data_IF_806699348001
#
_entry.id   IF_806699348001
#
_cell.length_a   1.000
_cell.length_b   1.000
_cell.length_c   1.000
_cell.angle_alpha   90.00
_cell.angle_beta   90.00
_cell.angle_gamma   90.00
#
_symmetry.space_group_name_H-M   'P 1'
#
loop_
_entity.id
_entity.type
_entity.pdbx_description
1 polymer ?
#
# COMPACT_ATOMS: atom_id res chain seq x y z
N UNK A 1 8.07 9.95 -8.16
CA UNK A 1 7.50 11.31 -8.68
C UNK A 1 8.35 12.89 -8.00
N UNK A 2 7.99 13.27 -7.28
CA UNK A 2 8.09 14.34 -6.16
C UNK A 2 9.53 14.19 -5.56
N UNK A 3 9.80 12.81 -5.38
CA UNK A 3 11.64 13.29 -4.52
C UNK A 3 12.23 13.49 -5.71
N UNK A 4 12.27 12.27 -6.58
CA UNK A 4 13.07 13.16 -7.91
C UNK A 4 12.89 14.24 -9.11
N UNK A 5 12.45 15.20 -8.31
CA UNK A 5 11.76 15.94 -9.15
C UNK A 5 11.05 16.21 -10.49
N UNK A 6 10.68 15.35 -10.84
CA UNK A 6 10.12 14.79 -12.08
C UNK A 6 8.68 15.26 -12.05
N UNK A 7 8.25 15.33 -10.96
CA UNK A 7 6.68 16.18 -10.34
C UNK A 7 6.35 16.96 -9.51
N UNK A 8 6.13 18.10 -9.45
CA UNK A 8 5.69 18.39 -8.53
C UNK A 8 3.95 18.37 -8.18
N UNK A 9 3.98 18.97 -6.21
CA UNK A 9 2.02 19.24 -6.01
C UNK A 9 1.60 19.98 -7.39
N UNK A 10 0.56 19.28 -7.53
CA UNK A 10 -0.64 20.28 -8.96
C UNK A 10 0.15 20.20 -10.24
N UNK A 11 0.96 19.16 -10.36
CA UNK A 11 1.75 18.53 -11.85
C UNK A 11 0.23 18.06 -12.85
N UNK A 12 0.13 18.86 -13.79
CA UNK A 12 -1.53 18.25 -14.39
C UNK A 12 -0.67 17.59 -15.38
N UNK A 13 -1.26 16.35 -15.88
CA UNK A 13 -0.76 15.16 -17.08
C UNK A 13 -1.84 14.65 -17.81
N UNK A 14 -2.04 14.75 -18.95
CA UNK A 14 -3.15 14.17 -19.56
C UNK A 14 -3.16 12.80 -19.56
N UNK A 15 -4.11 12.28 -19.21
CA UNK A 15 -4.51 10.80 -19.26
C UNK A 15 -4.84 10.21 -20.62
N UNK A 16 -4.10 9.99 -21.31
CA UNK A 16 -4.56 9.26 -22.90
C UNK A 16 -3.78 8.05 -23.12
N UNK A 17 -4.38 6.97 -23.66
CA UNK A 17 -3.78 5.99 -23.89
C UNK A 17 -2.17 6.15 -24.59
N UNK A 18 -0.70 5.17 -24.03
CA UNK A 18 0.33 5.44 -24.97
C UNK A 18 0.59 4.04 -26.11
N UNK A 19 0.76 4.41 -26.83
CA UNK A 19 0.77 3.88 -28.15
C UNK A 19 2.59 3.51 -28.20
N UNK A 20 3.36 2.70 -27.59
CA UNK A 20 4.35 2.46 -27.79
C UNK A 20 5.09 1.21 -29.27
N UNK A 21 6.03 1.40 -29.84
CA UNK A 21 5.86 0.20 -30.61
C UNK A 21 6.69 -0.99 -29.95
N UNK A 22 6.15 -1.99 -30.23
CA UNK A 22 6.39 -3.47 -29.81
C UNK A 22 5.91 -3.64 -28.28
N UNK A 23 5.25 -2.79 -28.05
CA UNK A 23 4.75 -2.81 -26.60
C UNK A 23 3.47 -2.78 -26.60
N UNK A 24 2.82 -3.88 -26.04
CA UNK A 24 0.84 -3.40 -25.54
C UNK A 24 0.38 -1.98 -25.18
N UNK A 25 -0.49 -1.70 -25.96
CA UNK A 25 -1.14 -0.57 -25.80
C UNK A 25 -0.99 -0.42 -23.78
N UNK A 26 -0.52 0.88 -23.76
CA UNK A 26 -0.48 1.22 -21.87
C UNK A 26 -1.42 2.48 -21.51
N UNK A 27 -2.38 1.98 -20.87
CA UNK A 27 -3.55 3.20 -20.52
C UNK A 27 -4.61 2.54 -19.24
N UNK A 28 -5.27 3.94 -18.80
CA UNK A 28 -5.74 3.52 -17.78
C UNK A 28 -7.09 3.29 -18.08
N UNK A 29 -8.02 2.51 -17.01
CA UNK A 29 -9.25 1.73 -17.20
C UNK A 29 -10.46 2.72 -17.57
N UNK A 30 -10.14 3.79 -17.84
CA UNK A 30 -11.39 5.22 -18.44
C UNK A 30 -9.92 6.28 -18.57
N UNK A 31 -10.32 6.83 -19.81
CA UNK A 31 -9.55 7.82 -19.85
C UNK A 31 -9.88 9.06 -19.23
N UNK A 32 -9.36 9.84 -18.52
CA UNK A 32 -9.59 11.00 -17.37
C UNK A 32 -9.59 12.66 -17.41
N UNK A 33 -9.05 12.93 -18.77
CA UNK A 33 -8.54 13.80 -19.21
C UNK A 33 -7.57 14.37 -18.82
N UNK A 34 -6.84 15.94 -18.51
CA UNK A 34 -6.08 16.88 -17.80
C UNK A 34 -6.31 16.21 -16.43
N UNK A 35 -5.12 15.77 -15.85
CA UNK A 35 -5.77 14.93 -14.25
C UNK A 35 -4.06 15.76 -13.52
N UNK A 36 -4.37 15.91 -12.03
CA UNK A 36 -3.09 16.01 -11.48
C UNK A 36 -3.29 14.85 -10.40
N UNK A 37 -2.07 14.44 -9.72
CA UNK A 37 -1.73 13.65 -8.83
C UNK A 37 -2.83 12.99 -8.24
N UNK A 38 -3.60 13.95 -7.06
CA UNK A 38 -4.61 13.85 -6.07
C UNK A 38 -5.81 12.99 -7.21
N UNK A 39 -5.97 13.26 -8.35
CA UNK A 39 -6.85 12.78 -8.61
C UNK A 39 -6.16 11.39 -9.68
N UNK A 40 -5.33 11.75 -10.24
CA UNK A 40 -4.53 10.13 -10.62
C UNK A 40 -4.85 9.36 -9.39
N UNK A 41 -4.21 9.59 -8.05
CA UNK A 41 -4.33 8.24 -6.81
C UNK A 41 -6.07 8.41 -6.47
N UNK A 42 -7.02 9.44 -6.65
CA UNK A 42 -8.25 9.48 -6.58
C UNK A 42 -8.87 8.45 -7.69
N UNK A 43 -9.09 8.83 -8.80
CA UNK A 43 -9.32 7.32 -9.79
C UNK A 43 -8.94 6.63 -10.21
N UNK A 44 -7.42 6.27 -9.48
CA UNK A 44 -6.30 5.06 -9.99
C UNK A 44 -5.51 5.23 -11.53
N UNK A 45 -5.64 6.41 -11.93
CA UNK A 45 -4.63 6.63 -13.18
C UNK A 45 -3.27 6.38 -13.45
N UNK A 46 -3.15 4.76 -14.37
CA UNK A 46 -2.02 4.49 -14.76
C UNK A 46 -1.18 5.25 -15.63
N UNK A 47 -1.97 5.79 -16.60
CA UNK A 47 -1.46 6.77 -17.35
C UNK A 47 -0.30 8.10 -16.73
N UNK A 48 -0.86 8.66 -15.57
CA UNK A 48 0.21 8.91 -14.86
C UNK A 48 1.10 8.56 -14.47
N UNK A 49 1.18 7.14 -13.99
CA UNK A 49 2.15 6.44 -13.33
C UNK A 49 3.14 6.21 -14.12
N UNK A 50 2.80 5.88 -15.64
CA UNK A 50 3.66 5.41 -16.38
C UNK A 50 4.41 6.60 -16.99
N UNK A 51 3.68 8.09 -17.58
CA UNK A 51 4.52 9.16 -17.74
C UNK A 51 5.64 9.47 -16.19
N UNK A 52 5.28 9.43 -15.48
CA UNK A 52 5.70 9.62 -14.42
C UNK A 52 7.03 8.74 -14.44
N UNK A 53 6.76 7.86 -14.55
CA UNK A 53 8.06 6.61 -14.69
C UNK A 53 9.37 6.77 -16.11
N UNK A 54 8.70 7.28 -16.93
CA UNK A 54 8.99 7.57 -18.39
C UNK A 54 9.95 8.82 -18.28
N UNK A 55 9.42 9.79 -16.98
CA UNK A 55 10.22 11.12 -16.71
C UNK A 55 11.35 10.89 -15.93
N UNK A 56 10.94 9.66 -14.78
CA UNK A 56 12.10 9.05 -14.02
C UNK A 56 12.98 8.69 -14.42
N UNK A 57 13.06 8.06 -15.85
CA UNK A 57 13.86 7.35 -16.78
C UNK A 57 14.07 8.44 -17.82
N UNK A 58 14.48 9.69 -17.37
CA UNK A 58 14.74 10.49 -18.51
C UNK A 58 14.18 10.47 -20.10
N UNK A 59 13.04 9.22 -20.20
CA UNK A 59 12.55 9.00 -21.47
C UNK A 59 11.32 9.85 -21.79
N UNK A 60 11.54 10.39 -23.29
CA UNK A 60 10.55 11.24 -24.08
C UNK A 60 9.73 10.27 -24.80
N UNK A 61 8.19 9.96 -24.25
CA UNK A 61 7.36 9.83 -25.23
C UNK A 61 6.93 10.43 -26.62
N UNK A 62 6.64 9.32 -27.83
CA UNK A 62 6.48 9.51 -29.07
C UNK A 62 5.67 8.77 -29.11
N UNK A 63 4.22 8.56 -30.25
CA UNK A 63 3.12 7.70 -30.48
C UNK A 63 3.85 7.15 -31.66
N UNK A 64 3.42 5.58 -31.13
CA UNK A 64 4.27 4.56 -32.09
C UNK A 64 5.63 4.50 -32.68
N UNK A 65 6.29 5.42 -31.54
CA UNK A 65 7.90 5.43 -31.49
C UNK A 65 8.59 4.00 -30.59
N UNK A 66 9.93 3.31 -30.48
CA UNK A 66 10.29 2.79 -29.37
C UNK A 66 10.38 3.87 -28.53
N UNK A 67 10.11 3.54 -27.24
CA UNK A 67 10.41 4.17 -25.52
C UNK A 67 11.77 3.42 -25.62
N UNK A 68 12.35 4.89 -25.39
CA UNK A 68 13.71 4.44 -24.80
C UNK A 68 13.41 5.46 -23.32
N UNK A 69 14.65 4.99 -22.41
CA UNK A 69 14.46 4.63 -20.55
C UNK A 69 16.04 4.72 -20.30
N UNK A 70 16.39 5.33 -19.29
CA UNK A 70 17.74 5.05 -18.53
C UNK A 70 17.10 3.87 -17.96
N UNK A 71 17.78 2.43 -17.60
CA UNK A 71 17.98 1.29 -16.90
C UNK A 71 17.86 1.77 -15.41
N UNK A 72 18.83 3.16 -15.03
CA UNK A 72 18.38 2.57 -13.30
C UNK A 72 17.49 3.60 -12.94
N UNK A 73 16.47 3.68 -14.03
CA UNK A 73 15.16 4.36 -13.36
C UNK A 73 14.47 2.92 -12.30
N UNK A 74 14.85 1.85 -13.01
CA UNK A 74 14.02 0.65 -12.05
C UNK A 74 14.82 0.78 -10.53
N UNK A 75 15.98 0.90 -10.68
CA UNK A 75 17.26 1.06 -9.58
C UNK A 75 16.19 2.11 -8.43
N UNK A 76 16.14 3.35 -8.76
CA UNK A 76 15.78 4.27 -8.43
C UNK A 76 14.22 4.14 -7.92
N UNK A 77 13.38 3.58 -8.71
CA UNK A 77 12.20 3.63 -8.00
C UNK A 77 11.91 1.88 -7.42
N UNK A 78 12.59 1.19 -7.67
CA UNK A 78 12.93 0.14 -6.13
C UNK A 78 13.43 0.41 -4.50
N UNK A 79 14.81 1.63 -4.85
CA UNK A 79 15.02 2.66 -3.76
C UNK A 79 14.19 2.74 -2.82
N UNK A 80 13.02 3.54 -3.50
CA UNK A 80 11.91 4.10 -3.07
C UNK A 80 11.23 3.37 -2.24
N UNK A 81 10.98 2.16 -2.77
CA UNK A 81 9.49 0.91 -2.64
C UNK A 81 10.69 0.46 -1.69
N UNK A 82 11.89 0.25 -1.32
CA UNK A 82 12.48 -0.53 -0.36
C UNK A 82 12.38 0.26 1.31
N UNK A 83 12.69 1.66 1.18
CA UNK A 83 12.58 2.20 1.90
C UNK A 83 10.90 2.33 2.71
N UNK A 84 9.51 2.42 1.99
CA UNK A 84 8.35 1.78 2.51
C UNK A 84 8.43 0.07 3.07
N UNK A 85 9.49 -0.47 2.48
CA UNK A 85 9.38 -1.84 2.94
C UNK A 85 8.87 -2.84 1.77
N UNK A 86 8.62 -2.89 1.00
CA UNK A 86 8.32 -3.27 -0.85
C UNK A 86 10.10 -3.48 -1.20
N UNK A 87 9.58 -4.74 -1.21
CA UNK A 87 10.74 -5.82 -2.46
C UNK A 87 11.83 -6.19 -0.78
N UNK A 88 11.83 -5.82 0.45
CA UNK A 88 12.84 -5.66 1.54
C UNK A 88 11.87 -7.19 2.54
N UNK A 89 12.58 -7.58 3.51
CA UNK A 89 12.16 -8.63 4.77
C UNK A 89 11.40 -7.14 5.33
N UNK A 90 10.33 -7.67 6.17
CA UNK A 90 9.37 -6.17 6.91
C UNK A 90 10.39 -6.28 8.13
N UNK A 91 11.06 -7.52 8.66
CA UNK A 91 11.97 -8.02 10.21
C UNK A 91 10.79 -8.12 10.81
N UNK A 92 9.92 -9.00 11.05
CA UNK A 92 8.58 -9.18 11.49
C UNK A 92 9.37 -10.79 12.56
N UNK A 93 9.09 -10.60 13.40
CA UNK A 93 9.20 -11.96 14.62
C UNK A 93 8.95 -13.35 14.27
N UNK A 94 8.64 -13.12 12.93
CA UNK A 94 8.11 -15.22 12.25
C UNK A 94 9.57 -15.37 11.36
N UNK A 95 9.65 -16.87 11.62
CA UNK A 95 10.71 -17.57 10.82
C UNK A 95 10.37 -17.34 9.50
N UNK A 96 11.25 -17.98 8.30
CA UNK A 96 10.93 -17.62 6.98
C UNK A 96 10.22 -16.72 6.42
N UNK A 97 10.62 -15.77 6.97
CA UNK A 97 9.85 -14.03 6.29
C UNK A 97 10.35 -14.28 4.59
N UNK A 98 9.61 -13.99 3.78
CA UNK A 98 9.91 -14.19 2.18
C UNK A 98 9.95 -12.37 1.52
N UNK A 99 10.77 -12.15 1.20
CA UNK A 99 11.38 -10.79 0.18
C UNK A 99 10.36 -10.11 -0.55
N UNK A 100 9.78 -10.88 -0.98
CA UNK A 100 8.82 -11.02 -2.54
C UNK A 100 9.98 -11.44 -3.56
N UNK A 101 9.28 -10.88 -4.93
CA UNK A 101 10.37 -11.30 -5.84
C UNK A 101 10.28 -10.04 -6.86
N UNK A 102 11.40 -9.37 -7.56
CA UNK A 102 11.77 -8.77 -8.50
C UNK A 102 12.44 -9.23 -9.50
N UNK A 103 11.61 -8.72 -10.57
CA UNK A 103 11.37 -8.98 -12.06
C UNK A 103 13.20 -7.91 -12.36
N UNK A 104 13.88 -8.97 -13.43
CA UNK A 104 15.30 -8.89 -13.94
C UNK A 104 15.55 -8.38 -15.15
N UNK A 105 14.46 -7.95 -16.04
CA UNK A 105 14.60 -7.14 -17.19
C UNK A 105 14.34 -5.91 -17.04
N UNK A 106 14.83 -5.09 -17.58
CA UNK A 106 15.10 -3.25 -17.73
C UNK A 106 14.36 -3.07 -19.08
N UNK A 107 13.66 -4.05 -19.57
CA UNK A 107 13.07 -3.08 -21.31
C UNK A 107 11.90 -2.24 -20.34
N UNK A 108 11.73 -1.06 -21.32
CA UNK A 108 11.23 0.70 -20.75
C UNK A 108 9.84 -0.13 -20.80
N UNK A 109 8.93 -0.89 -21.68
CA UNK A 109 7.43 -1.51 -21.33
C UNK A 109 7.22 -1.69 -19.63
N UNK A 110 8.33 -2.76 -19.46
CA UNK A 110 8.35 -3.09 -17.78
C UNK A 110 8.75 -2.26 -16.55
N UNK A 111 9.10 -0.48 -16.94
CA UNK A 111 9.25 0.35 -16.16
C UNK A 111 8.02 0.77 -15.85
N UNK A 112 6.87 0.83 -16.73
CA UNK A 112 5.84 1.39 -16.92
C UNK A 112 4.92 0.37 -15.76
N UNK A 113 5.32 -1.10 -16.20
CA UNK A 113 4.41 -1.99 -15.66
C UNK A 113 4.87 -2.18 -13.79
N UNK A 114 6.32 -1.63 -13.58
CA UNK A 114 6.56 -1.37 -12.27
C UNK A 114 6.35 -0.60 -11.76
N UNK A 115 5.79 0.71 -12.30
CA UNK A 115 5.52 1.73 -11.35
C UNK A 115 3.80 1.88 -11.22
N UNK A 116 2.95 0.69 -11.85
CA UNK A 116 2.00 0.31 -11.76
C UNK A 116 1.75 -0.78 -10.81
N UNK A 117 2.79 -1.75 -10.07
CA UNK A 117 2.46 -2.61 -9.20
C UNK A 117 2.07 -4.04 -10.07
N UNK A 118 2.54 -4.02 -11.61
CA UNK A 118 2.30 -5.03 -12.22
C UNK A 118 3.71 -5.74 -12.75
N UNK A 119 4.81 -5.46 -12.02
CA UNK A 119 6.31 -6.38 -12.38
C UNK A 119 6.97 -7.02 -11.24
N UNK A 120 7.27 -5.99 -10.36
CA UNK A 120 7.49 -7.01 -8.85
C UNK A 120 6.51 -7.21 -8.06
N UNK A 121 6.33 -8.52 -7.01
CA UNK A 121 5.40 -9.09 -6.42
C UNK A 121 5.76 -8.96 -4.94
N UNK A 122 4.86 -8.58 -4.17
CA UNK A 122 5.11 -8.27 -2.77
C UNK A 122 4.29 -8.95 -1.87
N UNK A 123 4.37 -9.05 -0.67
CA UNK A 123 4.09 -10.04 0.33
C UNK A 123 2.65 -9.12 1.17
N UNK A 124 1.60 -9.56 1.17
CA UNK A 124 0.60 -9.12 2.07
C UNK A 124 1.25 -8.20 3.34
N UNK A 125 2.21 -9.07 4.19
CA UNK A 125 3.09 -8.00 5.07
C UNK A 125 3.49 -6.82 4.57
N UNK A 126 4.51 -7.13 3.50
CA UNK A 126 5.26 -5.93 3.35
C UNK A 126 4.16 -4.63 2.59
N UNK A 127 2.74 -5.05 2.06
CA UNK A 127 2.29 -4.39 1.63
C UNK A 127 1.38 -3.52 2.67
N UNK A 128 0.95 -4.35 4.09
CA UNK A 128 0.49 -3.98 5.27
C UNK A 128 1.72 -2.84 5.79
N UNK A 129 2.95 -3.14 6.08
CA UNK A 129 4.23 -2.44 6.26
C UNK A 129 4.18 -0.71 5.11
N UNK A 130 4.03 -1.08 4.20
CA UNK A 130 3.96 0.12 3.01
C UNK A 130 3.08 0.81 3.64
N UNK A 131 1.56 0.76 3.83
CA UNK A 131 0.24 0.97 3.81
C UNK A 131 0.61 2.28 5.53
N UNK A 132 1.20 1.10 6.53
CA UNK A 132 1.69 1.77 8.06
C UNK A 132 2.49 2.88 7.88
N UNK A 133 3.75 2.70 7.12
CA UNK A 133 4.17 3.67 6.76
C UNK A 133 4.13 5.41 6.30
N UNK A 134 3.12 4.62 5.07
CA UNK A 134 2.26 6.56 4.97
C UNK A 134 1.81 7.14 6.08
N UNK A 135 0.93 5.93 6.69
CA UNK A 135 -0.07 6.45 7.46
C UNK A 135 0.90 7.18 8.41
N UNK A 136 1.78 6.59 9.49
CA UNK A 136 2.80 7.49 10.15
C UNK A 136 3.28 8.31 9.94
N UNK A 137 3.36 9.22 8.63
CA UNK A 137 4.47 10.09 8.52
C UNK A 137 5.74 9.56 7.83
N UNK A 138 5.96 8.52 7.39
CA UNK A 138 6.90 8.22 6.56
C UNK A 138 8.25 7.64 7.85
N UNK A 139 7.49 6.77 9.07
CA UNK A 139 8.44 6.12 9.56
C UNK A 139 8.52 4.25 9.60
N UNK A 140 8.89 3.36 9.03
CA UNK A 140 8.95 2.43 9.15
C UNK A 140 9.11 2.00 9.75
N UNK A 141 8.51 1.02 10.45
CA UNK A 141 8.42 0.57 11.84
C UNK A 141 8.75 -1.12 11.88
N UNK A 142 8.77 -1.87 12.54
CA UNK A 142 9.54 -3.34 12.79
C UNK A 142 8.17 -3.97 13.60
N UNK A 143 7.77 -4.50 12.55
CA UNK A 143 6.48 -5.44 12.64
C UNK A 143 6.42 -6.95 14.09
N UNK A 144 6.06 -6.26 14.94
CA UNK A 144 6.22 -6.88 16.25
C UNK A 144 5.13 -7.99 16.62
N UNK A 145 4.96 -9.45 16.92
CA UNK A 145 3.54 -9.94 17.25
C UNK A 145 3.81 -10.07 18.78
N UNK A 146 5.14 -10.31 19.29
CA UNK A 146 5.37 -10.42 20.76
C UNK A 146 5.76 -8.80 21.62
N UNK A 147 4.89 -8.58 22.41
CA UNK A 147 5.05 -7.20 23.66
C UNK A 147 5.46 -7.51 24.27
N UNK A 148 5.26 -8.80 24.65
CA UNK A 148 6.00 -8.81 26.71
C UNK A 148 6.34 -10.47 26.52
N UNK A 149 6.85 -10.88 27.31
CA UNK A 149 7.43 -12.40 28.26
C UNK A 149 7.08 -11.50 29.63
N UNK A 150 6.00 -12.84 30.06
CA UNK A 150 6.03 -12.95 31.58
C UNK A 150 6.46 -14.10 32.22
N UNK A 151 6.53 -13.69 33.82
CA UNK A 151 6.81 -15.31 34.76
C UNK A 151 5.75 -16.11 34.26
N UNK A 152 5.42 -17.82 34.36
CA UNK A 152 4.72 -18.29 34.78
C UNK A 152 3.51 -17.88 35.71
N UNK A 153 2.21 -17.93 35.84
CA UNK A 153 1.23 -17.56 36.98
C UNK A 153 1.12 -19.21 37.36
N UNK A 154 1.16 -19.05 39.13
CA UNK A 154 0.76 -19.85 39.59
C UNK A 154 -0.46 -20.50 39.97
N UNK A 155 -1.37 -19.21 39.39
CA UNK A 155 -2.88 -19.98 39.06
C UNK A 155 -3.55 -19.52 37.81
N UNK A 156 -2.44 -19.65 36.92
CA UNK A 156 -2.90 -19.53 35.81
C UNK A 156 -4.03 -18.44 35.02
N UNK A 157 -4.53 -17.72 36.06
CA UNK A 157 -5.72 -16.33 36.08
C UNK A 157 -5.29 -15.36 35.44
N UNK A 158 -3.97 -15.06 36.87
CA UNK A 158 -3.06 -13.59 36.37
C UNK A 158 -1.96 -13.73 35.75
N UNK A 159 -2.07 -12.49 34.93
CA UNK A 159 -0.57 -12.21 34.03
C UNK A 159 0.42 -12.34 35.28
N UNK A 160 1.94 -12.96 35.51
CA UNK A 160 2.92 -13.08 36.06
C UNK A 160 3.56 -12.06 35.65
N UNK A 161 4.82 -11.91 36.70
CA UNK A 161 5.60 -10.56 36.43
C UNK A 161 6.14 -10.29 34.95
N UNK A 162 6.08 -9.16 34.45
CA UNK A 162 6.76 -9.19 33.20
C UNK A 162 8.51 -8.92 33.00
N UNK A 163 9.55 -10.36 32.26
CA UNK A 163 10.34 -10.65 32.59
C UNK A 163 10.88 -9.64 31.34
N UNK A 164 10.39 -9.19 30.06
CA UNK A 164 10.63 -8.24 29.12
C UNK A 164 9.91 -8.19 28.59
N UNK A 165 10.10 -6.90 27.86
CA UNK A 165 8.99 -5.90 27.17
C UNK A 165 10.23 -5.60 26.28
N UNK A 166 9.06 -5.47 24.68
CA UNK A 166 9.83 -5.33 23.19
C UNK A 166 9.30 -3.90 22.96
N UNK A 167 10.19 -3.02 22.67
CA UNK A 167 9.91 -1.41 22.75
C UNK A 167 9.12 -1.53 21.11
N UNK A 168 8.79 -0.35 20.76
CA UNK A 168 8.84 -0.20 19.06
C UNK A 168 10.04 0.20 18.48
N UNK A 169 10.22 -0.09 17.47
CA UNK A 169 11.74 -0.27 16.42
C UNK A 169 11.68 0.30 15.07
N UNK A 170 11.90 1.28 15.63
CA UNK A 170 11.97 2.10 14.06
C UNK A 170 13.27 1.37 12.87
N UNK A 171 12.82 1.01 12.07
CA UNK A 171 14.10 0.08 11.07
C UNK A 171 14.12 1.69 10.07
N UNK A 172 13.70 2.42 9.52
CA UNK A 172 14.27 3.97 9.12
C UNK A 172 13.06 4.98 8.85
N UNK A 173 13.43 6.00 8.91
CA UNK A 173 12.54 7.24 8.62
C UNK A 173 12.68 7.48 6.35
N UNK A 174 11.62 7.66 5.93
CA UNK A 174 11.90 7.52 4.73
C UNK A 174 12.61 9.07 4.36
N UNK A 175 13.53 9.01 3.05
CA UNK A 175 14.28 10.11 2.50
C UNK A 175 13.43 10.94 2.10
N UNK A 176 12.19 11.80 2.14
CA UNK A 176 11.38 12.61 1.74
C UNK A 176 10.41 13.86 2.08
N UNK A 177 10.14 14.63 1.57
CA UNK A 177 9.90 16.05 2.13
C UNK A 177 7.88 15.59 2.62
N UNK A 178 7.91 15.81 4.01
CA UNK A 178 7.08 15.73 4.74
C UNK A 178 5.57 15.97 3.84
N UNK A 179 5.79 17.45 3.02
CA UNK A 179 4.35 17.42 2.82
C UNK A 179 4.34 16.52 1.17
N UNK A 180 5.10 16.11 0.60
CA UNK A 180 4.86 15.10 -0.24
C UNK A 180 4.26 13.93 0.14
N UNK A 181 4.50 13.10 1.85
CA UNK A 181 3.71 12.05 2.53
C UNK A 181 2.73 12.66 2.73
N UNK A 182 1.92 13.85 2.84
CA UNK A 182 0.77 14.28 3.10
C UNK A 182 -0.36 14.64 1.87
N UNK A 183 0.75 15.06 1.22
CA UNK A 183 -0.06 14.86 -0.42
C UNK A 183 -0.11 13.35 -0.90
N UNK A 184 0.59 12.55 -0.26
CA UNK A 184 -0.10 11.08 -1.07
C UNK A 184 -1.24 10.79 0.33
N UNK A 185 -1.45 10.93 1.38
CA UNK A 185 -2.34 10.66 2.27
C UNK A 185 -3.63 11.76 1.89
N UNK A 186 -3.34 12.79 1.16
CA UNK A 186 -4.71 13.37 0.75
C UNK A 186 -5.60 12.20 -0.45
N UNK A 187 -4.22 11.86 -1.32
CA UNK A 187 -4.98 11.08 -2.49
C UNK A 187 -5.73 9.98 -1.45
N UNK A 188 -4.93 9.48 -0.48
CA UNK A 188 -5.70 7.96 -0.24
C UNK A 188 -6.83 8.26 0.33
N UNK A 189 -6.93 9.93 1.03
CA UNK A 189 -7.97 9.83 1.63
C UNK A 189 -9.20 10.02 0.53
N UNK A 190 -9.24 10.57 -0.72
CA UNK A 190 -9.88 11.12 -1.39
C UNK A 190 -10.06 9.42 -2.28
N UNK A 191 -10.01 8.31 -2.42
CA UNK A 191 -9.72 7.31 -2.98
C UNK A 191 -11.31 6.78 -1.71
N UNK A 192 -11.18 6.87 -0.69
CA UNK A 192 -12.40 6.16 0.54
C UNK A 192 -13.40 7.35 0.56
N UNK A 193 -12.89 8.47 0.56
CA UNK A 193 -13.83 9.70 1.08
C UNK A 193 -14.97 10.82 0.48
N UNK A 194 -13.98 10.95 -1.09
CA UNK A 194 -14.46 11.86 -1.84
C UNK A 194 -15.22 10.91 -3.34
N UNK A 195 -16.70 11.77 -3.61
CA UNK A 195 -16.98 11.16 -4.55
C UNK A 195 -16.39 10.94 -5.77
N UNK A 196 -16.84 10.03 -6.50
CA UNK A 196 -15.57 9.12 -7.57
C UNK A 196 -14.43 8.52 -7.38
N UNK A 197 -14.08 8.63 -6.31
CA UNK A 197 -12.93 7.77 -5.49
C UNK A 197 -13.15 5.90 -5.76
N UNK A 198 -12.57 4.76 -6.44
CA UNK A 198 -12.09 3.82 -6.62
C UNK A 198 -12.87 2.85 -5.34
N UNK A 199 -12.74 2.99 -4.36
CA UNK A 199 -13.29 2.74 -3.19
C UNK A 199 -14.41 3.62 -2.27
N UNK A 200 -15.02 4.57 -2.98
CA UNK A 200 -15.81 5.24 -2.26
C UNK A 200 -17.31 4.87 -1.88
N UNK A 201 -17.55 4.14 -2.60
CA UNK A 201 -18.71 3.77 -2.66
C UNK A 201 -18.88 2.12 -1.36
N UNK A 202 -17.87 1.89 -0.95
CA UNK A 202 -17.91 0.84 0.60
C UNK A 202 -17.39 1.84 1.36
N UNK A 203 -16.74 2.93 1.75
CA UNK A 203 -15.85 3.63 2.39
C UNK A 203 -17.26 4.62 3.35
N UNK A 204 -17.36 5.86 2.16
CA UNK A 204 -18.30 6.85 2.33
C UNK A 204 -19.13 6.74 3.54
N UNK A 205 -19.71 5.50 4.00
CA UNK A 205 -20.30 5.73 5.46
C UNK A 205 -20.01 5.45 6.64
N UNK A 206 -18.53 4.76 6.61
CA UNK A 206 -17.58 4.51 7.52
C UNK A 206 -17.22 5.94 8.32
N UNK A 207 -18.09 5.64 9.79
CA UNK A 207 -17.35 6.98 10.88
C UNK A 207 -15.86 6.93 11.03
N UNK A 208 -15.42 6.21 10.99
CA UNK A 208 -13.96 5.90 11.52
C UNK A 208 -13.16 6.68 10.38
N UNK A 209 -13.92 7.30 8.85
CA UNK A 209 -12.97 7.81 8.16
C UNK A 209 -11.78 7.45 7.43
N UNK A 210 -11.49 5.91 6.78
CA UNK A 210 -10.06 5.58 6.27
C UNK A 210 -9.52 6.45 5.37
N UNK A 211 -8.33 5.78 5.05
CA UNK A 211 -7.39 6.00 3.91
C UNK A 211 -7.20 5.37 2.93
N UNK A 212 -6.91 5.02 2.27
CA UNK A 212 -6.13 3.73 1.39
C UNK A 212 -6.29 3.82 0.02
N UNK A 213 -5.82 2.62 -0.97
CA UNK A 213 -6.09 2.60 -2.10
C UNK A 213 -6.31 1.10 -2.76
N UNK A 214 -7.09 1.28 -3.93
CA UNK A 214 -7.27 0.17 -4.31
C UNK A 214 -6.13 -0.66 -5.55
N UNK A 215 -6.01 -1.89 -5.73
CA UNK A 215 -5.27 -2.44 -6.70
C UNK A 215 -6.11 -3.70 -7.89
N UNK A 216 -5.89 -3.23 -9.01
CA UNK A 216 -5.59 -4.89 -9.43
C UNK A 216 -5.23 -5.43 -10.88
N UNK A 217 -4.70 -6.11 -10.31
CA UNK A 217 -3.12 -7.20 -11.26
C UNK A 217 -3.97 -8.33 -12.20
N UNK A 218 -3.35 -7.80 -13.00
CA UNK A 218 -3.40 -8.89 -14.27
C UNK A 218 -2.56 -10.42 -13.65
N UNK A 219 -2.69 -11.44 -13.77
CA UNK A 219 -2.67 -12.74 -13.26
C UNK A 219 -3.06 -13.72 -13.72
N UNK A 220 -1.90 -15.08 -13.98
CA UNK A 220 -2.35 -15.97 -13.92
C UNK A 220 -2.69 -17.14 -12.83
N UNK A 221 -3.88 -18.16 -13.54
CA UNK A 221 -4.19 -19.20 -12.39
C UNK A 221 -2.75 -19.92 -12.12
N UNK A 222 -2.50 -20.02 -10.82
CA UNK A 222 -1.14 -21.05 -10.48
C UNK A 222 -1.73 -21.70 -9.65
N UNK A 223 -2.86 -22.09 -9.03
CA UNK A 223 -3.24 -22.13 -7.84
C UNK A 223 -3.57 -24.06 -7.87
N UNK A 224 -3.93 -24.74 -6.79
CA UNK A 224 -4.24 -26.21 -6.84
C UNK A 224 -5.04 -26.95 -7.86
N UNK A 225 -5.80 -26.02 -8.55
CA UNK A 225 -6.82 -26.86 -9.63
C UNK A 225 -6.17 -26.82 -10.99
N UNK A 226 -5.24 -28.04 -11.46
CA UNK A 226 -4.71 -28.03 -12.76
C UNK A 226 -5.54 -28.09 -13.81
N UNK A 227 -6.85 -28.06 -14.05
CA UNK A 227 -7.30 -28.36 -15.65
C UNK A 227 -7.69 -25.96 -15.65
N UNK A 228 -7.19 -25.32 -14.61
CA UNK A 228 -7.39 -24.26 -14.23
C UNK A 228 -6.04 -23.41 -14.33
N UNK A 229 -5.28 -23.74 -14.77
CA UNK A 229 -3.72 -23.65 -14.58
C UNK A 229 -3.17 -22.94 -16.18
N UNK A 230 -2.82 -21.66 -15.94
CA UNK A 230 -2.72 -20.27 -16.94
C UNK A 230 -4.23 -19.80 -17.14
N UNK A 231 -5.28 -19.83 -16.38
CA UNK A 231 -6.29 -19.14 -17.06
C UNK A 231 -5.94 -17.62 -16.57
N UNK A 232 -6.46 -16.46 -17.02
CA UNK A 232 -6.43 -15.33 -16.74
C UNK A 232 -7.52 -14.97 -15.98
N UNK A 233 -6.64 -14.20 -14.58
CA UNK A 233 -7.39 -13.93 -13.55
C UNK A 233 -6.84 -12.54 -12.90
N UNK A 234 -7.15 -12.45 -11.85
CA UNK A 234 -6.95 -10.90 -11.19
C UNK A 234 -6.29 -11.07 -9.85
N UNK A 235 -5.21 -10.27 -9.72
CA UNK A 235 -5.00 -10.43 -7.89
C UNK A 235 -5.66 -8.91 -7.46
N UNK A 236 -6.85 -8.74 -6.85
CA UNK A 236 -7.72 -8.43 -6.33
C UNK A 236 -6.82 -7.32 -4.50
N UNK A 237 -6.43 -5.81 -4.48
CA UNK A 237 -5.83 -5.37 -4.00
C UNK A 237 -5.96 -4.53 -2.50
N UNK A 238 -5.98 -4.40 -1.58
CA UNK A 238 -6.78 -3.10 -1.00
C UNK A 238 -5.65 -2.56 0.34
N UNK A 239 -5.09 -1.75 0.12
CA UNK A 239 -4.26 -1.36 1.58
C UNK A 239 -4.32 0.07 1.89
N UNK A 240 -4.60 0.04 3.24
CA UNK A 240 -5.27 1.14 3.48
C UNK A 240 -5.03 1.44 5.51
N UNK A 241 -5.79 2.26 6.05
CA UNK A 241 -5.16 3.02 7.24
C UNK A 241 -6.79 4.00 8.19
N UNK A 242 -6.85 3.65 9.03
CA UNK A 242 -7.88 4.42 9.77
C UNK A 242 -7.44 4.70 11.17
N UNK A 243 -8.01 5.96 11.56
CA UNK A 243 -8.78 6.73 11.18
C UNK A 243 -7.59 7.87 10.41
N UNK A 244 -8.18 8.40 9.21
CA UNK A 244 -7.19 9.14 8.49
C UNK A 244 -6.31 10.34 9.29
N UNK A 245 -6.86 11.08 10.00
CA UNK A 245 -6.25 11.90 10.48
C UNK A 245 -5.66 11.44 12.06
N UNK A 246 -6.07 10.35 12.61
CA UNK A 246 -4.85 9.83 14.00
C UNK A 246 -5.11 8.30 13.74
N UNK A 247 -4.25 7.58 12.99
CA UNK A 247 -4.34 6.39 12.16
C UNK A 247 -3.79 5.52 13.67
N UNK A 248 -4.73 4.42 13.81
CA UNK A 248 -4.81 3.85 14.78
C UNK A 248 -4.79 1.84 14.08
N UNK A 249 -4.94 1.69 13.06
CA UNK A 249 -5.22 0.59 12.42
C UNK A 249 -4.39 0.44 11.03
N UNK A 250 -3.68 -0.32 10.10
CA UNK A 250 -3.49 -0.33 8.92
C UNK A 250 -3.66 -1.71 8.73
N UNK A 251 -3.90 -2.06 7.14
CA UNK A 251 -4.42 -3.34 6.50
C UNK A 251 -3.95 -3.33 5.27
N UNK A 252 -3.87 -4.86 4.72
CA UNK A 252 -3.68 -5.12 3.34
C UNK A 252 -4.87 -6.13 3.35
N UNK A 253 -5.24 -6.00 2.46
CA UNK A 253 -6.22 -7.72 1.92
C UNK A 253 -5.56 -7.77 0.10
N UNK A 254 -5.62 -8.90 0.27
CA UNK A 254 -4.99 -9.78 -1.38
C UNK A 254 -6.04 -10.89 -1.33
N UNK A 255 -6.98 -10.62 -2.60
CA UNK A 255 -7.72 -11.44 -3.25
C UNK A 255 -7.02 -11.78 -4.30
N UNK A 256 -6.50 -13.53 -4.23
CA UNK A 256 -5.78 -14.17 -5.10
C UNK A 256 -6.36 -14.38 -6.74
N UNK A 257 -6.65 -14.54 -7.66
CA UNK A 257 -6.54 -15.60 -8.75
C UNK A 257 -8.31 -15.17 -9.04
N UNK A 258 -9.25 -14.10 -8.74
CA UNK A 258 -10.30 -13.11 -8.81
C UNK A 258 -10.56 -13.73 -10.48
N UNK A 259 -11.74 -14.17 -11.08
CA UNK A 259 -12.57 -13.81 -11.84
C UNK A 259 -13.32 -12.62 -12.00
N UNK A 260 -13.30 -12.26 -13.45
CA UNK A 260 -13.87 -10.95 -14.05
C UNK A 260 -15.37 -11.04 -13.58
N UNK A 261 -16.25 -10.45 -13.03
CA UNK A 261 -17.29 -9.87 -12.74
C UNK A 261 -17.98 -10.62 -11.17
N UNK A 262 -17.23 -11.98 -10.56
CA UNK A 262 -17.74 -12.80 -9.69
C UNK A 262 -17.35 -12.02 -8.13
N UNK A 263 -16.12 -11.61 -8.64
CA UNK A 263 -15.05 -11.15 -7.41
C UNK A 263 -15.09 -9.32 -7.28
N UNK A 264 -16.00 -8.48 -7.76
CA UNK A 264 -15.93 -7.10 -8.16
C UNK A 264 -16.47 -6.51 -6.78
N UNK A 265 -15.46 -5.73 -5.61
CA UNK A 265 -15.40 -5.09 -4.93
C UNK A 265 -15.11 -6.42 -3.97
N UNK A 266 -14.73 -7.37 -3.82
CA UNK A 266 -14.68 -8.35 -3.01
C UNK A 266 -13.29 -8.01 -1.97
N UNK A 267 -12.66 -7.19 -2.26
CA UNK A 267 -10.92 -6.72 -1.07
C UNK A 267 -12.19 -5.67 -0.75
N UNK A 268 -12.75 -4.86 -1.22
CA UNK A 268 -12.86 -3.60 -0.41
C UNK A 268 -14.04 -4.01 0.72
N UNK A 269 -15.00 -5.11 0.34
CA UNK A 269 -16.45 -5.26 0.86
C UNK A 269 -15.26 -6.51 2.01
N UNK A 270 -14.15 -6.93 2.28
CA UNK A 270 -13.18 -7.42 3.09
C UNK A 270 -12.95 -6.27 3.92
N UNK A 271 -12.10 -5.65 3.15
CA UNK A 271 -11.39 -4.31 3.85
C UNK A 271 -12.44 -3.64 5.45
N UNK A 272 -13.50 -3.14 4.17
CA UNK A 272 -14.29 -2.59 4.95
C UNK A 272 -14.86 -3.43 6.50
N UNK A 273 -15.09 -4.58 6.55
CA UNK A 273 -15.43 -5.62 7.35
C UNK A 273 -14.51 -5.96 8.55
N UNK A 274 -13.23 -5.54 8.04
CA UNK A 274 -12.16 -5.57 9.08
C UNK A 274 -12.37 -4.45 10.11
N UNK A 275 -12.55 -3.20 9.29
CA UNK A 275 -12.12 -1.98 9.90
C UNK A 275 -13.20 -1.84 10.63
N UNK A 276 -14.99 -2.44 10.33
CA UNK A 276 -16.54 -2.41 11.43
C UNK A 276 -15.76 -3.24 12.60
N UNK A 277 -14.94 -4.18 12.54
CA UNK A 277 -14.98 -5.69 13.36
C UNK A 277 -14.06 -5.00 14.42
N UNK A 278 -12.79 -4.03 13.45
CA UNK A 278 -11.28 -3.26 14.82
C UNK A 278 -12.26 -2.60 15.67
N UNK A 279 -13.51 -1.60 15.18
CA UNK A 279 -13.74 -0.48 15.90
C UNK A 279 -14.67 -0.82 16.66
N UNK A 280 -15.79 -2.27 15.88
CA UNK A 280 -16.71 -2.64 17.40
C UNK A 280 -15.95 -2.82 18.25
N UNK A 281 -15.09 -3.81 17.85
CA UNK A 281 -14.06 -4.51 18.94
C UNK A 281 -13.30 -3.18 20.23
N UNK A 282 -13.29 -2.46 19.69
CA UNK A 282 -12.33 -1.36 20.52
C UNK A 282 -13.46 -0.59 20.98
N UNK A 283 -14.60 -0.44 20.80
CA UNK A 283 -15.68 0.62 21.18
C UNK A 283 -16.09 -0.90 22.43
N UNK A 284 -16.79 -2.13 21.91
CA UNK A 284 -17.13 -2.76 23.24
C UNK A 284 -16.21 -3.05 24.45
N UNK A 285 -14.64 -3.49 24.04
CA UNK A 285 -13.80 -3.11 25.17
C UNK A 285 -13.48 -2.26 26.00
N UNK A 286 -14.07 -0.89 25.49
CA UNK A 286 -14.10 0.48 26.35
C UNK A 286 -15.48 0.45 27.36
N UNK A 287 -16.32 -0.38 26.68
CA UNK A 287 -17.64 -0.19 27.46
C UNK A 287 -17.67 -1.17 28.75
N UNK A 288 -17.08 -2.31 28.41
CA UNK A 288 -16.41 -3.51 29.36
C UNK A 288 -15.91 -2.73 30.60
N UNK A 289 -15.54 -1.89 30.74
CA UNK A 289 -14.40 -1.41 31.77
C UNK A 289 -12.73 -1.75 31.64
N UNK A 290 -12.49 -1.28 29.70
CA UNK A 290 -11.00 -2.02 29.73
C UNK A 290 -10.15 -2.14 30.48
N UNK A 291 -10.04 -3.67 30.83
CA UNK A 291 -8.86 -4.27 31.14
C UNK A 291 -7.39 -4.16 30.52
N UNK A 292 -6.72 -2.96 31.23
CA UNK A 292 -5.92 -2.30 31.27
C UNK A 292 -4.37 -2.53 30.21
N UNK A 293 -4.96 -3.60 29.45
CA UNK A 293 -3.87 -3.91 28.41
C UNK A 293 -3.02 -2.81 27.25
N UNK A 294 -3.66 -1.44 27.26
CA UNK A 294 -3.64 -0.64 26.22
C UNK A 294 -3.01 0.78 27.19
N UNK A 295 -3.39 0.82 28.07
CA UNK A 295 -3.31 2.14 29.07
C UNK A 295 -1.63 3.28 29.69
N UNK A 296 -1.17 1.90 29.43
CA UNK A 296 0.62 2.44 30.20
C UNK A 296 1.51 2.65 29.21
N UNK A 297 1.28 2.18 27.58
CA UNK A 297 2.19 2.83 26.95
C UNK A 297 1.98 4.08 26.11
N UNK A 298 1.17 4.97 26.61
CA UNK A 298 1.35 6.31 25.96
C UNK A 298 2.08 7.59 26.48
N UNK A 299 2.28 7.65 28.19
CA UNK A 299 2.31 8.86 28.44
C UNK A 299 3.95 9.21 29.14
N UNK A 300 4.30 8.20 28.69
CA UNK A 300 5.80 8.47 28.95
C UNK A 300 7.19 8.91 27.40
N UNK A 301 6.41 9.24 26.78
CA UNK A 301 7.31 10.26 25.53
C UNK A 301 7.34 11.31 25.31
N UNK A 302 6.60 12.02 25.82
CA UNK A 302 6.15 13.22 26.01
C UNK A 302 7.44 14.21 26.79
N UNK A 303 8.54 13.86 27.56
CA UNK A 303 8.92 14.88 28.38
C UNK A 303 10.90 14.29 27.85
N UNK A 304 11.42 14.42 26.81
CA UNK A 304 12.57 14.12 26.61
C UNK A 304 12.82 15.35 25.32
N UNK A 305 13.12 16.45 25.79
CA UNK A 305 13.84 17.59 24.37
C UNK A 305 15.15 16.50 23.96
#
# INVERSE_FOLDING_TARGET
>A
GFQTGVLHPNTYIKDEPLYIKKTPVKKSWKTMGTINELTALKQSSNVYMFKTAIAIGGGVYRPHAPLRINPEAFTTIRHYFSQFGLGVKTGIDLPNELGGFQGQSTQAGLLLDLAIGQYDMYTPMQLAQYVSTIANGGYRMKPQLVKEIREPSADGKKLGRIMKRFEPVVLNRIDMKTEYIKRVQEGFRRVMQEPGGTAYSYFASASYKPAGKTGTAEAFYDGPIQSRRNDPTYNLTLVGYAPYNDPEVSFAVVVPWATQGESDGINDRIGRRILDAYFELKAKRAAEGGSSFDAQGGAEAADAR
#
